data_IF_608866940429
#
_entry.id   IF_608866940429
#
_cell.length_a   1.000
_cell.length_b   1.000
_cell.length_c   1.000
_cell.angle_alpha   90.00
_cell.angle_beta   90.00
_cell.angle_gamma   90.00
#
_symmetry.space_group_name_H-M   'P 1'
#
loop_
_entity.id
_entity.type
_entity.pdbx_description
1 polymer ?
#
# COMPACT_ATOMS: atom_id res chain seq x y z
N UNK A 1 28.25 60.59 11.69
CA UNK A 1 28.73 60.33 10.18
C UNK A 1 28.83 58.63 10.00
N UNK A 2 28.12 58.20 9.63
CA UNK A 2 27.13 57.77 8.59
C UNK A 2 26.22 57.05 8.53
N UNK A 3 25.36 56.60 8.33
CA UNK A 3 23.78 55.85 8.11
C UNK A 3 23.82 53.94 7.36
N UNK A 4 23.41 53.41 8.30
CA UNK A 4 22.72 52.16 7.88
C UNK A 4 22.16 52.06 7.81
N UNK A 5 21.31 51.83 6.49
CA UNK A 5 20.49 51.68 5.79
C UNK A 5 19.70 49.93 5.78
N UNK A 6 19.00 50.11 6.13
CA UNK A 6 17.68 49.22 6.24
C UNK A 6 17.65 48.05 5.22
N UNK A 7 17.77 47.04 4.98
CA UNK A 7 16.63 46.10 4.07
C UNK A 7 16.34 44.62 4.90
N UNK A 8 15.00 45.25 5.13
CA UNK A 8 14.37 43.66 5.32
C UNK A 8 12.86 43.79 4.27
N UNK A 9 12.67 42.74 4.16
CA UNK A 9 11.45 41.70 3.47
C UNK A 9 11.94 42.25 2.10
N UNK A 10 11.36 40.90 1.72
CA UNK A 10 10.73 40.56 0.46
C UNK A 10 11.24 39.15 -0.03
N UNK A 11 11.38 38.15 0.24
CA UNK A 11 11.03 36.65 -0.48
C UNK A 11 10.03 35.76 0.56
N UNK A 12 8.88 35.84 -0.02
CA UNK A 12 8.13 34.89 0.09
C UNK A 12 7.03 34.70 -0.66
N UNK A 13 6.97 35.47 -1.92
CA UNK A 13 5.95 35.51 -2.94
C UNK A 13 6.36 35.08 -4.15
N UNK A 14 7.49 35.14 -4.36
CA UNK A 14 7.88 34.64 -6.06
C UNK A 14 8.19 33.71 -6.20
N UNK A 15 8.03 32.26 -5.42
CA UNK A 15 8.05 30.66 -5.55
C UNK A 15 6.97 29.80 -6.86
N UNK A 16 5.44 30.28 -6.37
CA UNK A 16 3.68 30.56 -6.48
C UNK A 16 3.55 29.96 -7.65
N UNK A 17 4.22 31.52 -8.59
CA UNK A 17 4.14 32.09 -9.32
C UNK A 17 4.63 31.72 -10.36
N UNK A 18 5.72 30.63 -10.73
CA UNK A 18 7.04 29.90 -11.48
C UNK A 18 6.59 28.93 -12.30
N UNK A 19 5.56 28.05 -11.61
CA UNK A 19 5.25 26.87 -11.48
C UNK A 19 4.01 26.62 -12.48
N UNK A 20 3.33 27.75 -12.22
CA UNK A 20 1.89 28.06 -13.21
C UNK A 20 2.29 28.66 -15.31
N UNK A 21 3.42 29.20 -14.86
CA UNK A 21 4.36 29.80 -15.95
C UNK A 21 4.50 28.65 -16.56
N UNK A 22 5.31 27.67 -16.53
CA UNK A 22 6.07 27.17 -17.29
C UNK A 22 4.75 25.81 -17.84
N UNK A 23 3.96 25.04 -17.56
CA UNK A 23 2.83 24.66 -18.03
C UNK A 23 2.36 25.81 -19.46
N UNK A 24 2.30 27.07 -19.17
CA UNK A 24 1.90 27.87 -20.28
C UNK A 24 2.51 28.34 -21.27
N UNK A 25 3.88 28.04 -21.18
CA UNK A 25 4.74 28.24 -22.78
C UNK A 25 4.95 27.20 -23.47
N UNK A 26 4.83 26.06 -23.26
CA UNK A 26 4.47 24.82 -24.26
C UNK A 26 3.64 24.33 -25.32
N UNK A 27 2.81 25.61 -24.41
CA UNK A 27 1.06 25.53 -25.57
C UNK A 27 0.91 26.46 -26.63
N UNK A 28 1.74 26.98 -27.40
CA UNK A 28 2.13 28.35 -28.14
C UNK A 28 2.12 28.00 -29.85
N UNK A 29 1.79 26.67 -30.20
CA UNK A 29 2.05 26.24 -31.97
C UNK A 29 0.79 25.82 -32.67
N UNK A 30 -0.26 25.34 -31.92
CA UNK A 30 -1.54 24.53 -32.29
C UNK A 30 -2.78 25.56 -32.17
N UNK A 31 -3.46 25.76 -33.42
CA UNK A 31 -4.48 26.77 -33.70
C UNK A 31 -5.91 26.26 -33.24
N UNK A 32 -6.06 25.04 -33.20
CA UNK A 32 -7.65 24.86 -31.96
C UNK A 32 -6.72 24.03 -30.64
N UNK A 33 -7.17 23.94 -29.51
CA UNK A 33 -7.17 23.24 -28.60
C UNK A 33 -8.27 23.25 -27.61
N UNK A 34 -9.26 21.91 -27.79
CA UNK A 34 -10.13 21.37 -27.20
C UNK A 34 -9.22 21.16 -25.79
N UNK A 35 -9.90 22.50 -25.06
CA UNK A 35 -9.45 21.69 -23.41
C UNK A 35 -10.46 21.10 -22.31
N UNK A 36 -10.05 20.83 -21.45
CA UNK A 36 -11.18 20.13 -20.17
C UNK A 36 -10.34 19.86 -19.07
N UNK A 37 -10.80 20.62 -17.99
CA UNK A 37 -10.97 20.71 -16.98
C UNK A 37 -11.59 19.87 -15.80
N UNK A 38 -10.94 19.05 -14.89
CA UNK A 38 -11.71 18.41 -14.12
C UNK A 38 -12.01 18.39 -12.86
N UNK A 39 -12.78 18.87 -12.23
CA UNK A 39 -12.92 18.54 -10.84
C UNK A 39 -12.42 17.87 -10.19
N UNK A 40 -12.30 17.46 -8.69
CA UNK A 40 -11.83 16.29 -7.57
C UNK A 40 -13.50 16.18 -7.20
N UNK A 41 -13.56 15.04 -7.22
CA UNK A 41 -14.73 14.34 -6.60
C UNK A 41 -14.68 13.95 -5.27
N UNK A 42 -15.42 13.93 -4.44
CA UNK A 42 -15.69 13.77 -3.18
C UNK A 42 -16.18 12.05 -2.70
N UNK A 43 -16.14 11.68 -3.55
CA UNK A 43 -16.96 10.22 -3.68
C UNK A 43 -15.26 9.19 -3.30
N UNK A 44 -15.98 8.12 -2.71
CA UNK A 44 -15.24 7.39 -1.97
C UNK A 44 -15.06 5.90 -3.14
N UNK A 45 -13.88 5.38 -3.39
CA UNK A 45 -14.13 4.10 -4.45
C UNK A 45 -13.54 2.89 -3.20
N UNK A 46 -13.61 1.63 -3.72
CA UNK A 46 -12.70 0.74 -3.64
C UNK A 46 -11.63 0.76 -4.79
N UNK A 47 -10.85 1.25 -4.84
CA UNK A 47 -9.25 1.45 -5.71
C UNK A 47 -8.62 0.40 -4.86
N UNK A 48 -7.59 -0.68 -6.20
CA UNK A 48 -6.94 -1.44 -5.84
C UNK A 48 -5.88 -1.21 -5.21
N UNK A 49 -5.37 -2.25 -4.38
CA UNK A 49 -3.77 -1.43 -3.71
C UNK A 49 -3.90 -0.35 -2.30
N UNK A 50 -5.24 -0.38 -2.04
CA UNK A 50 -5.08 0.56 -1.22
C UNK A 50 -6.31 0.68 -0.13
N UNK A 51 -7.06 1.02 1.06
CA UNK A 51 -8.09 1.21 1.92
C UNK A 51 -8.01 -0.15 2.40
N UNK A 52 -9.50 -0.06 3.38
CA UNK A 52 -9.94 -1.42 4.54
C UNK A 52 -9.29 -2.77 3.68
N UNK A 53 -9.36 -3.46 4.47
CA UNK A 53 -8.05 -4.79 4.27
C UNK A 53 -8.96 -5.83 5.10
N UNK A 54 -10.11 -6.50 5.28
CA UNK A 54 -10.53 -7.37 6.11
C UNK A 54 -9.71 -8.78 5.94
N UNK A 55 -10.26 -9.30 6.82
CA UNK A 55 -9.76 -10.88 6.70
C UNK A 55 -9.97 -11.62 5.54
N UNK A 56 -9.40 -12.59 4.90
CA UNK A 56 -9.76 -12.77 3.58
C UNK A 56 -10.67 -14.25 3.52
N UNK A 57 -11.04 -14.79 4.73
CA UNK A 57 -11.74 -16.13 5.08
C UNK A 57 -13.31 -14.98 5.61
N UNK A 58 -13.05 -13.89 5.79
CA UNK A 58 -14.83 -12.90 5.48
C UNK A 58 -15.42 -13.94 4.16
N UNK A 59 -16.32 -14.44 4.58
CA UNK A 59 -17.61 -14.89 3.60
C UNK A 59 -18.57 -13.93 2.86
N UNK A 60 -18.43 -12.22 3.32
CA UNK A 60 -18.87 -11.06 2.62
C UNK A 60 -18.24 -10.04 3.23
N UNK A 61 -17.61 -9.40 1.71
CA UNK A 61 -16.92 -7.94 2.28
C UNK A 61 -17.66 -7.33 1.42
N UNK A 62 -17.45 -5.84 1.85
CA UNK A 62 -18.11 -4.51 1.11
C UNK A 62 -17.37 -4.37 -0.06
N UNK A 63 -18.36 -3.21 -1.09
CA UNK A 63 -17.81 -3.26 -2.31
C UNK A 63 -16.79 -2.67 -2.76
N UNK A 64 -16.46 -1.41 -1.31
CA UNK A 64 -15.20 -0.75 -1.55
C UNK A 64 -14.21 -1.28 -0.50
N UNK A 65 -14.19 -2.75 -0.92
CA UNK A 65 -12.84 -3.60 -0.51
C UNK A 65 -12.01 -4.21 -1.91
N UNK A 66 -10.75 -3.89 -1.55
CA UNK A 66 -9.89 -3.94 -3.30
C UNK A 66 -9.07 -4.87 -2.46
N UNK A 67 -8.48 -4.73 -1.10
CA UNK A 67 -7.37 -6.10 -0.49
C UNK A 67 -8.16 -6.35 1.17
N UNK A 68 -7.56 -7.76 0.28
CA UNK A 68 -7.87 -8.92 1.99
C UNK A 68 -6.69 -8.57 2.74
N UNK A 69 -7.04 -9.53 4.25
CA UNK A 69 -5.54 -9.90 5.12
C UNK A 69 -5.76 -11.84 5.26
N UNK A 70 -4.19 -12.01 5.01
CA UNK A 70 -4.07 -13.16 5.30
C UNK A 70 -3.09 -13.61 6.49
N UNK A 71 -3.54 -13.97 7.22
CA UNK A 71 -2.55 -14.15 8.52
C UNK A 71 -2.56 -15.65 8.27
N UNK A 72 -1.54 -16.28 8.64
CA UNK A 72 -1.03 -18.02 8.45
C UNK A 72 0.10 -18.17 9.75
N UNK A 73 -0.14 -19.19 10.12
CA UNK A 73 0.84 -19.53 10.84
C UNK A 73 1.50 -20.71 10.42
N UNK A 74 2.90 -20.22 11.00
CA UNK A 74 3.64 -21.98 10.39
C UNK A 74 3.07 -23.06 11.22
N UNK A 75 2.47 -23.37 11.75
CA UNK A 75 1.63 -24.71 12.16
C UNK A 75 1.09 -25.22 11.46
N UNK A 76 -0.15 -24.09 10.86
CA UNK A 76 -0.82 -24.34 9.81
C UNK A 76 -0.65 -24.42 8.11
N UNK A 77 0.35 -23.98 7.91
CA UNK A 77 1.06 -23.52 6.87
C UNK A 77 1.91 -25.38 6.69
N UNK A 78 2.67 -25.55 7.75
CA UNK A 78 3.99 -27.09 7.34
C UNK A 78 3.14 -27.61 8.64
N UNK A 79 2.33 -28.65 8.50
CA UNK A 79 2.07 -29.33 9.31
C UNK A 79 3.03 -30.50 9.68
N UNK A 80 3.49 -30.90 8.95
CA UNK A 80 4.98 -31.94 8.96
C UNK A 80 6.21 -31.32 8.12
N UNK A 81 7.19 -32.03 8.31
CA UNK A 81 8.47 -31.33 7.57
C UNK A 81 7.88 -31.52 6.07
N UNK A 82 8.40 -30.66 5.25
CA UNK A 82 8.25 -30.44 3.75
C UNK A 82 6.67 -30.66 3.54
N UNK A 83 5.50 -31.41 4.08
CA UNK A 83 4.11 -30.91 3.67
C UNK A 83 3.27 -30.13 3.97
N UNK A 84 3.19 -29.12 2.90
CA UNK A 84 2.34 -27.86 2.83
C UNK A 84 1.06 -28.40 2.25
N UNK A 85 0.61 -27.43 3.27
CA UNK A 85 -1.22 -27.45 3.23
C UNK A 85 -2.20 -26.39 2.63
N UNK A 86 -1.11 -26.46 1.39
CA UNK A 86 -2.01 -25.14 0.34
C UNK A 86 -3.68 -25.41 0.00
N UNK A 87 -4.48 -26.30 -0.20
CA UNK A 87 -5.40 -26.79 -0.06
C UNK A 87 -6.37 -26.49 0.65
N UNK A 88 -5.91 -26.27 2.08
CA UNK A 88 -6.98 -25.77 3.46
C UNK A 88 -6.74 -24.38 3.39
N UNK A 89 -5.25 -23.59 3.06
CA UNK A 89 -4.93 -22.45 3.15
C UNK A 89 -6.07 -21.93 1.71
N UNK A 90 -5.86 -21.84 1.14
CA UNK A 90 -6.66 -21.54 -0.29
C UNK A 90 -7.81 -21.33 -0.21
N UNK A 91 -8.19 -22.52 0.21
CA UNK A 91 -10.10 -22.50 0.43
C UNK A 91 -10.51 -21.88 1.61
N UNK A 92 -9.94 -21.78 2.98
CA UNK A 92 -10.03 -20.75 4.12
C UNK A 92 -10.22 -19.42 4.12
N UNK A 93 -9.18 -19.04 3.11
CA UNK A 93 -8.62 -17.53 2.62
C UNK A 93 -9.01 -17.35 0.98
N UNK A 94 -10.24 -17.95 0.27
CA UNK A 94 -11.06 -17.67 -0.55
C UNK A 94 -10.22 -17.27 -1.68
N UNK A 95 -8.54 -17.89 -2.04
CA UNK A 95 -8.06 -17.26 -2.70
C UNK A 95 -8.00 -16.86 -4.00
N UNK A 96 -8.62 -18.28 -4.95
CA UNK A 96 -9.79 -18.43 -5.83
C UNK A 96 -10.54 -17.12 -5.96
N UNK A 97 -11.15 -17.02 -5.58
CA UNK A 97 -12.47 -16.05 -5.58
C UNK A 97 -11.82 -15.03 -5.57
N UNK A 98 -10.92 -14.48 -4.93
CA UNK A 98 -10.63 -13.23 -4.47
C UNK A 98 -9.95 -12.89 -5.91
N UNK A 99 -8.98 -13.71 -6.33
CA UNK A 99 -8.54 -13.30 -7.88
C UNK A 99 -9.42 -13.41 -8.71
N UNK A 100 -10.53 -13.95 -8.93
CA UNK A 100 -11.49 -13.59 -10.07
C UNK A 100 -12.41 -12.50 -9.95
N UNK A 101 -12.41 -11.75 -8.40
CA UNK A 101 -12.88 -10.45 -8.47
C UNK A 101 -11.99 -9.23 -8.58
N UNK A 102 -10.64 -9.80 -8.79
CA UNK A 102 -9.68 -8.59 -9.00
C UNK A 102 -9.06 -7.70 -7.94
N UNK A 103 -9.46 -8.48 -6.50
CA UNK A 103 -8.74 -8.32 -5.41
C UNK A 103 -7.60 -8.63 -4.98
N UNK A 104 -6.43 -7.94 -4.18
CA UNK A 104 -5.42 -8.17 -3.81
C UNK A 104 -5.06 -9.01 -2.36
N UNK A 105 -3.89 -9.80 -1.62
CA UNK A 105 -4.01 -9.95 -0.62
C UNK A 105 -2.51 -9.40 0.54
N UNK A 106 -2.97 -9.03 0.96
CA UNK A 106 -1.70 -8.53 2.03
C UNK A 106 -1.47 -9.96 3.11
N UNK A 107 -0.07 -10.39 3.03
CA UNK A 107 0.11 -11.79 3.86
C UNK A 107 1.26 -11.74 4.69
N UNK A 108 0.36 -11.76 5.98
CA UNK A 108 1.22 -12.22 6.94
C UNK A 108 1.94 -13.64 7.74
N UNK A 109 2.58 -13.99 7.51
CA UNK A 109 3.35 -15.49 8.11
C UNK A 109 3.92 -15.23 9.15
N UNK A 110 3.42 -15.87 10.37
CA UNK A 110 3.51 -16.05 12.04
C UNK A 110 3.93 -17.23 12.71
N UNK A 111 4.99 -16.69 13.26
CA UNK A 111 5.66 -17.84 14.19
C UNK A 111 5.26 -17.85 15.70
N UNK A 112 4.12 -16.89 16.44
CA UNK A 112 3.97 -16.49 17.45
C UNK A 112 2.86 -15.65 17.57
N UNK A 113 1.59 -16.32 17.81
CA UNK A 113 0.80 -15.10 18.36
C UNK A 113 -0.24 -15.96 20.02
N UNK A 114 -0.04 -14.56 20.14
CA UNK A 114 -0.99 -15.03 21.57
C UNK A 114 -2.50 -15.08 21.79
N UNK A 115 -2.40 -16.54 22.19
CA UNK A 115 -4.22 -16.83 22.61
C UNK A 115 -4.40 -16.97 23.76
N UNK A 116 -6.19 -17.45 24.15
CA UNK A 116 -6.69 -17.87 25.03
C UNK A 116 -6.11 -19.22 26.12
N UNK A 117 -5.80 -20.19 25.04
CA UNK A 117 -5.38 -21.31 25.44
C UNK A 117 -3.74 -21.45 25.64
N UNK A 118 -3.26 -22.34 26.01
CA UNK A 118 -1.75 -22.95 26.07
C UNK A 118 -1.62 -23.30 24.47
N UNK A 119 -0.61 -23.03 23.46
CA UNK A 119 -0.80 -23.34 22.05
C UNK A 119 0.64 -22.99 21.47
N UNK A 120 0.94 -23.47 20.16
CA UNK A 120 2.60 -22.81 19.46
C UNK A 120 1.62 -23.29 18.04
N UNK A 121 2.55 -22.22 17.70
CA UNK A 121 2.13 -21.55 15.79
C UNK A 121 3.36 -21.70 15.10
N UNK A 122 4.92 -22.56 15.60
CA UNK A 122 5.04 -23.36 14.94
C UNK A 122 5.05 -25.03 14.88
N UNK A 123 5.16 -25.25 13.96
CA UNK A 123 5.03 -26.91 14.03
C UNK A 123 5.76 -27.82 14.67
N UNK A 124 5.09 -29.12 15.64
CA UNK A 124 5.75 -29.77 16.42
C UNK A 124 6.85 -30.35 16.05
N UNK A 125 7.16 -30.90 14.55
CA UNK A 125 8.41 -31.32 14.20
C UNK A 125 9.54 -30.36 14.45
N UNK A 126 9.26 -29.32 14.32
CA UNK A 126 10.17 -28.05 14.29
C UNK A 126 10.79 -27.75 15.90
N UNK A 127 9.36 -27.53 16.54
CA UNK A 127 10.00 -27.81 18.15
C UNK A 127 10.96 -28.36 18.59
N UNK A 128 10.82 -29.87 17.79
CA UNK A 128 11.23 -31.22 18.65
C UNK A 128 13.05 -30.91 17.42
N UNK A 129 12.95 -30.79 16.22
CA UNK A 129 13.78 -30.22 15.40
C UNK A 129 14.82 -28.97 16.20
N UNK A 130 14.39 -27.83 16.75
CA UNK A 130 14.88 -26.68 17.57
C UNK A 130 15.31 -27.15 19.05
N UNK A 131 14.95 -28.64 19.45
CA UNK A 131 15.50 -29.47 21.01
C UNK A 131 14.37 -28.32 22.07
N UNK A 132 13.26 -27.90 21.71
CA UNK A 132 12.58 -27.36 22.44
C UNK A 132 12.59 -26.14 22.61
N UNK A 133 14.05 -25.11 22.24
CA UNK A 133 14.30 -23.73 22.21
C UNK A 133 13.31 -23.07 22.44
N UNK A 134 12.75 -21.93 23.28
CA UNK A 134 11.76 -20.91 23.07
C UNK A 134 11.39 -21.23 24.52
N UNK A 135 10.20 -20.02 24.77
CA UNK A 135 9.55 -19.75 25.67
C UNK A 135 8.40 -19.97 26.11
N UNK A 136 7.84 -20.84 26.92
CA UNK A 136 6.41 -21.02 27.00
C UNK A 136 5.80 -20.02 28.04
N UNK A 137 4.91 -19.06 27.40
CA UNK A 137 4.35 -17.65 28.46
C UNK A 137 2.79 -17.66 28.27
N UNK A 138 2.17 -17.25 29.70
CA UNK A 138 0.89 -16.90 30.28
C UNK A 138 1.28 -15.64 30.59
N UNK A 139 1.13 -14.46 29.47
CA UNK A 139 1.21 -12.88 30.08
C UNK A 139 -0.36 -12.13 30.29
N UNK A 140 -0.85 -10.88 30.19
CA UNK A 140 -1.84 -10.34 30.65
C UNK A 140 -2.94 -10.52 28.81
N UNK A 141 -1.99 -10.38 27.96
CA UNK A 141 -2.13 -10.54 26.37
C UNK A 141 -2.64 -11.65 25.88
N UNK A 142 -2.18 -13.00 26.26
CA UNK A 142 -2.67 -14.39 26.12
C UNK A 142 -1.74 -15.18 26.66
N UNK A 143 -1.53 -16.68 25.99
CA UNK A 143 -0.59 -17.14 25.95
C UNK A 143 -0.45 -17.95 25.00
N UNK A 144 1.34 -19.06 24.77
CA UNK A 144 1.82 -19.12 23.58
C UNK A 144 2.66 -19.66 24.03
N UNK A 145 3.61 -20.28 22.48
CA UNK A 145 4.97 -20.34 22.86
C UNK A 145 5.80 -19.36 21.92
N UNK A 146 6.63 -18.70 22.62
CA UNK A 146 7.95 -18.08 21.73
C UNK A 146 8.85 -18.20 21.49
N UNK A 147 9.22 -18.81 20.29
CA UNK A 147 10.27 -19.58 19.40
C UNK A 147 11.81 -19.26 20.05
N UNK A 148 12.72 -19.43 20.00
CA UNK A 148 13.86 -18.95 20.10
C UNK A 148 14.55 -18.71 18.49
N UNK A 149 14.47 -17.23 18.29
CA UNK A 149 14.69 -17.09 16.80
C UNK A 149 16.51 -17.01 16.63
N UNK A 150 16.90 -16.97 17.29
CA UNK A 150 18.59 -17.44 17.48
C UNK A 150 19.14 -18.76 16.79
N UNK A 151 18.10 -19.40 17.04
CA UNK A 151 18.02 -21.12 17.04
C UNK A 151 18.77 -21.66 15.63
N UNK A 152 19.38 -22.02 14.82
CA UNK A 152 19.70 -22.28 13.41
C UNK A 152 19.29 -23.16 12.74
N UNK A 153 18.44 -24.08 13.27
CA UNK A 153 17.36 -25.12 12.81
C UNK A 153 16.06 -24.27 12.49
N UNK A 154 15.45 -23.08 13.36
CA UNK A 154 14.43 -22.34 13.46
C UNK A 154 14.52 -21.33 12.06
N UNK A 155 15.93 -20.58 11.79
CA UNK A 155 16.29 -19.90 10.62
C UNK A 155 16.49 -20.91 9.46
N UNK A 156 17.14 -21.68 9.67
CA UNK A 156 17.07 -22.81 8.23
C UNK A 156 15.80 -23.19 8.08
N UNK A 157 15.17 -23.89 8.52
CA UNK A 157 13.50 -24.13 8.10
C UNK A 157 12.73 -22.70 8.30
N UNK A 158 12.85 -21.72 8.30
CA UNK A 158 11.96 -20.63 8.17
C UNK A 158 12.15 -20.16 6.24
N UNK A 159 13.47 -20.29 6.17
CA UNK A 159 13.96 -19.64 5.07
C UNK A 159 13.34 -20.95 4.03
N UNK A 160 13.53 -22.04 3.96
CA UNK A 160 12.57 -23.06 3.63
C UNK A 160 11.03 -23.06 3.21
N UNK A 161 10.44 -22.47 4.67
CA UNK A 161 9.23 -22.07 4.73
C UNK A 161 8.51 -21.22 3.19
N UNK A 162 9.60 -20.37 4.05
CA UNK A 162 9.28 -19.06 2.84
C UNK A 162 10.04 -19.28 1.35
N UNK A 163 10.61 -19.91 0.99
CA UNK A 163 10.45 -20.13 -0.12
C UNK A 163 9.51 -21.03 -1.18
N UNK A 164 9.26 -21.69 0.01
CA UNK A 164 7.93 -22.45 -0.55
C UNK A 164 6.62 -22.20 -0.56
N UNK A 165 6.35 -20.66 0.08
CA UNK A 165 5.37 -20.06 0.47
C UNK A 165 5.59 -18.87 -1.36
N UNK A 166 6.55 -18.14 -1.58
CA UNK A 166 7.60 -17.42 -2.76
C UNK A 166 6.93 -18.66 -4.05
N UNK A 167 7.19 -19.85 -3.83
CA UNK A 167 7.10 -20.73 -5.11
C UNK A 167 5.83 -20.97 -5.59
N UNK A 168 4.91 -20.93 -4.53
CA UNK A 168 3.48 -21.32 -4.40
C UNK A 168 2.57 -19.83 -4.66
N UNK A 169 2.94 -18.94 -4.17
CA UNK A 169 2.10 -18.24 -3.95
C UNK A 169 2.38 -16.69 -4.61
N UNK A 170 3.98 -16.66 -5.07
CA UNK A 170 4.50 -15.39 -5.52
C UNK A 170 4.61 -15.13 -7.06
N UNK A 171 4.25 -15.94 -7.51
CA UNK A 171 4.06 -15.96 -8.98
C UNK A 171 3.07 -14.89 -10.09
N UNK A 172 1.71 -15.35 -9.34
CA UNK A 172 0.47 -14.69 -9.97
C UNK A 172 0.35 -13.10 -9.84
N UNK A 173 0.48 -12.38 -8.68
CA UNK A 173 0.52 -11.22 -8.36
C UNK A 173 -1.02 -10.91 -7.44
N UNK A 174 -1.23 -11.37 -6.99
CA UNK A 174 -2.58 -12.00 -6.37
C UNK A 174 -2.07 -11.33 -4.56
N UNK A 175 -0.46 -11.99 -4.43
CA UNK A 175 0.16 -10.96 -3.01
C UNK A 175 0.73 -10.22 -3.21
N UNK A 176 0.22 -8.75 -3.01
CA UNK A 176 0.33 -7.48 -3.27
C UNK A 176 1.24 -6.94 -2.22
N UNK A 177 0.92 -6.97 -1.04
CA UNK A 177 1.96 -6.74 0.18
C UNK A 177 2.08 -7.94 1.38
N UNK A 178 2.98 -8.06 1.74
CA UNK A 178 3.29 -8.64 3.03
C UNK A 178 4.20 -7.81 4.00
N UNK A 179 3.52 -8.45 5.09
CA UNK A 179 3.99 -7.59 6.66
C UNK A 179 5.04 -8.69 6.70
N UNK A 180 6.34 -8.55 7.18
CA UNK A 180 6.70 -9.43 7.88
C UNK A 180 6.90 -9.77 9.24
N UNK A 181 6.27 -10.90 9.59
CA UNK A 181 5.44 -11.41 10.39
C UNK A 181 6.13 -12.34 11.35
N UNK A 182 7.45 -12.85 10.94
CA UNK A 182 8.05 -13.68 11.45
C UNK A 182 8.56 -13.59 12.85
N UNK A 183 9.00 -12.81 13.08
CA UNK A 183 9.56 -12.40 14.50
C UNK A 183 8.43 -11.63 15.70
N UNK A 184 8.62 -12.30 16.64
CA UNK A 184 7.59 -11.52 17.64
C UNK A 184 6.40 -12.00 18.09
N UNK A 185 5.76 -11.39 18.76
CA UNK A 185 4.12 -11.64 18.80
C UNK A 185 3.40 -11.13 18.08
N UNK A 186 2.12 -12.20 17.73
CA UNK A 186 1.43 -11.58 16.34
C UNK A 186 2.37 -10.99 14.97
N UNK A 187 3.56 -11.61 15.13
CA UNK A 187 5.11 -10.98 14.07
C UNK A 187 5.33 -9.64 13.77
N UNK A 188 4.54 -8.73 15.04
CA UNK A 188 4.89 -7.45 15.14
C UNK A 188 6.17 -7.04 15.77
N UNK A 189 7.18 -7.40 15.69
CA UNK A 189 8.58 -7.30 15.99
C UNK A 189 8.82 -6.83 17.86
N UNK A 190 8.16 -7.14 17.94
CA UNK A 190 8.19 -7.26 19.56
C UNK A 190 7.76 -8.57 20.25
N UNK A 191 8.47 -8.39 21.63
CA UNK A 191 8.15 -9.45 22.76
C UNK A 191 7.85 -9.13 23.97
N UNK A 192 7.20 -9.76 25.18
CA UNK A 192 6.99 -9.59 26.25
C UNK A 192 8.57 -9.86 26.63
N UNK A 193 9.59 -9.26 26.92
CA UNK A 193 11.10 -9.77 27.51
C UNK A 193 10.72 -9.63 29.13
N UNK A 194 9.65 -9.11 29.88
CA UNK A 194 9.72 -8.52 31.14
C UNK A 194 8.70 -10.06 31.58
N UNK A 195 8.71 -10.84 31.00
CA UNK A 195 7.79 -11.95 31.07
C UNK A 195 9.03 -13.74 31.19
N UNK A 196 10.04 -12.90 30.67
CA UNK A 196 11.70 -13.90 30.33
C UNK A 196 11.14 -14.17 29.58
N UNK A 197 10.57 -13.75 28.34
CA UNK A 197 11.22 -14.24 26.87
C UNK A 197 12.18 -13.28 26.01
N UNK A 198 13.42 -13.94 25.60
CA UNK A 198 14.01 -13.22 24.36
C UNK A 198 13.83 -12.28 23.82
N UNK A 199 14.80 -11.50 24.24
CA UNK A 199 14.12 -9.75 22.85
C UNK A 199 14.89 -10.11 21.04
N UNK A 200 14.13 -9.69 20.59
CA UNK A 200 14.67 -9.86 19.32
C UNK A 200 15.87 -9.97 18.91
N UNK A 201 16.62 -11.07 17.95
CA UNK A 201 17.89 -11.15 17.51
C UNK A 201 18.51 -10.36 17.04
N UNK A 202 19.86 -10.33 17.38
CA UNK A 202 21.07 -9.07 16.34
C UNK A 202 20.39 -9.17 14.92
N UNK A 203 21.00 -7.68 14.56
CA UNK A 203 20.80 -7.44 13.25
C UNK A 203 21.15 -8.65 11.94
N UNK A 204 22.61 -9.27 12.03
CA UNK A 204 22.44 -10.10 11.70
C UNK A 204 21.51 -11.33 11.46
N UNK A 205 21.14 -11.80 12.39
CA UNK A 205 19.87 -12.55 12.59
C UNK A 205 18.73 -12.39 12.41
N UNK A 206 18.46 -11.26 12.61
CA UNK A 206 16.97 -10.43 11.72
C UNK A 206 17.12 -10.77 10.44
N UNK A 207 18.69 -10.32 9.72
CA UNK A 207 18.62 -9.89 8.55
C UNK A 207 17.85 -11.89 7.62
N UNK A 208 18.39 -12.59 8.55
CA UNK A 208 18.17 -14.05 7.77
C UNK A 208 16.93 -14.29 7.66
N UNK A 209 16.28 -13.78 8.70
CA UNK A 209 14.59 -13.52 8.70
C UNK A 209 13.94 -12.80 7.45
N UNK A 210 14.48 -11.47 7.07
CA UNK A 210 14.01 -10.55 5.92
C UNK A 210 14.43 -11.29 4.53
N UNK A 211 15.71 -11.72 4.64
CA UNK A 211 16.47 -12.06 3.03
C UNK A 211 15.54 -12.94 2.19
N UNK A 212 15.26 -14.45 2.28
CA UNK A 212 14.22 -14.98 1.81
C UNK A 212 13.24 -14.56 1.74
N UNK A 213 12.53 -13.71 2.18
CA UNK A 213 11.20 -12.46 1.46
C UNK A 213 11.55 -11.94 0.41
N UNK A 214 12.54 -11.05 0.91
CA UNK A 214 13.00 -10.43 -0.73
C UNK A 214 13.42 -11.13 -2.08
N UNK A 215 14.05 -12.42 -1.56
CA UNK A 215 14.21 -12.95 -2.74
C UNK A 215 12.68 -13.52 -4.00
N UNK A 216 11.94 -14.26 -2.31
CA UNK A 216 11.09 -15.37 -2.94
C UNK A 216 9.60 -14.18 -3.34
N UNK A 217 9.29 -13.11 -3.53
CA UNK A 217 8.56 -12.58 -3.56
C UNK A 217 8.77 -11.06 -3.99
N UNK A 218 9.17 -11.00 -6.06
CA UNK A 218 9.94 -10.03 -6.55
C UNK A 218 8.49 -9.13 -6.66
N UNK A 219 7.69 -9.68 -6.85
CA UNK A 219 6.13 -8.90 -7.11
C UNK A 219 5.48 -8.03 -5.96
N UNK A 220 5.93 -8.41 -5.07
CA UNK A 220 4.71 -8.12 -3.68
C UNK A 220 5.81 -6.87 -3.02
N UNK A 221 5.11 -6.08 -2.44
CA UNK A 221 5.95 -4.75 -1.51
C UNK A 221 6.29 -5.40 0.36
N UNK A 222 6.97 -5.42 0.56
CA UNK A 222 7.59 -5.81 1.93
C UNK A 222 7.22 -4.76 2.69
N UNK A 223 6.43 -5.19 3.63
CA UNK A 223 6.41 -4.15 4.96
C UNK A 223 7.30 -4.48 6.28
N UNK A 224 8.34 -3.73 7.05
CA UNK A 224 8.64 -4.12 8.62
C UNK A 224 7.39 -3.34 9.54
N UNK A 225 7.36 -3.70 10.79
CA UNK A 225 6.68 -3.14 11.77
C UNK A 225 7.77 -1.92 12.21
N UNK A 226 9.04 -1.97 12.39
CA UNK A 226 9.92 -0.52 13.14
C UNK A 226 10.48 -0.79 11.47
N UNK A 227 11.70 0.66 11.75
CA UNK A 227 12.37 1.00 10.66
C UNK A 227 13.73 1.06 10.82
N UNK A 228 13.95 -0.85 11.28
CA UNK A 228 15.21 -1.42 11.37
C UNK A 228 15.50 -1.32 10.28
N UNK A 229 17.54 -1.26 10.49
CA UNK A 229 18.57 -1.00 9.03
C UNK A 229 18.15 -1.75 7.32
N UNK A 230 17.70 -2.81 7.92
CA UNK A 230 16.91 -3.45 7.02
C UNK A 230 15.34 -3.06 6.19
N UNK A 231 14.94 -2.38 6.72
CA UNK A 231 13.74 -1.47 6.26
C UNK A 231 14.49 -0.50 4.90
N UNK A 232 15.11 0.22 5.47
CA UNK A 232 15.97 1.02 4.90
C UNK A 232 17.12 0.48 3.57
N UNK A 233 17.79 -0.82 4.30
CA UNK A 233 18.34 -1.46 2.74
C UNK A 233 17.90 -2.18 1.80
N UNK A 234 16.17 -2.73 2.20
CA UNK A 234 15.78 -3.28 1.13
C UNK A 234 14.69 -2.45 0.37
N UNK A 235 14.38 -1.29 1.06
CA UNK A 235 13.42 -0.02 0.81
C UNK A 235 12.32 -0.42 1.00
N UNK A 236 11.65 -1.20 2.36
CA UNK A 236 10.56 -1.90 2.32
C UNK A 236 9.73 -0.87 3.22
N UNK A 237 8.47 -0.89 2.80
CA UNK A 237 7.23 -0.23 3.51
C UNK A 237 7.28 -0.53 5.67
N UNK A 238 6.58 -0.24 6.09
CA UNK A 238 6.19 0.17 7.34
C UNK A 238 4.88 -0.27 8.16
N UNK A 239 4.48 -0.72 8.55
CA UNK A 239 3.17 -0.82 9.20
C UNK A 239 2.63 -0.20 10.70
N UNK A 240 1.90 0.09 11.31
CA UNK A 240 0.91 0.24 12.51
C UNK A 240 0.41 -0.12 12.98
N UNK A 241 0.36 -1.33 13.87
CA UNK A 241 -0.66 -1.76 14.28
C UNK A 241 -1.46 -0.89 15.72
N UNK A 242 -1.12 0.43 15.80
CA UNK A 242 -1.35 1.40 16.96
C UNK A 242 -2.60 2.52 15.89
N UNK A 243 -2.26 2.01 14.61
CA UNK A 243 -3.63 3.44 14.17
C UNK A 243 -4.88 3.83 15.08
N UNK A 244 -5.11 5.08 15.03
CA UNK A 244 -5.98 5.85 16.08
C UNK A 244 -5.68 6.24 17.27
N UNK A 245 -4.73 5.20 17.95
CA UNK A 245 -3.68 5.83 19.19
C UNK A 245 -3.47 7.24 18.52
N UNK A 246 -3.20 8.63 19.35
CA UNK A 246 -2.73 9.30 19.01
C UNK A 246 -1.28 9.45 19.56
N UNK A 247 -0.93 8.68 20.69
CA UNK A 247 0.18 8.71 21.83
C UNK A 247 1.55 7.79 20.86
N UNK A 248 0.67 6.52 20.68
CA UNK A 248 1.05 5.80 19.68
C UNK A 248 1.86 5.79 18.63
N UNK A 249 0.83 6.53 17.57
CA UNK A 249 0.90 7.01 16.24
C UNK A 249 1.90 7.71 16.07
N UNK A 250 2.01 9.12 17.14
CA UNK A 250 3.15 9.63 17.22
C UNK A 250 4.70 9.67 17.69
N UNK A 251 4.39 8.47 18.32
CA UNK A 251 5.63 8.28 19.18
C UNK A 251 6.46 7.03 18.00
N UNK A 252 5.46 6.26 16.86
CA UNK A 252 5.81 5.61 15.84
C UNK A 252 6.61 6.19 15.05
N UNK A 253 5.87 7.76 14.75
CA UNK A 253 6.11 8.72 13.28
C UNK A 253 7.57 8.78 14.05
N UNK A 254 7.87 9.32 15.50
CA UNK A 254 8.80 10.03 15.87
C UNK A 254 9.84 9.00 15.83
N UNK A 255 9.81 7.86 15.96
CA UNK A 255 11.24 6.86 15.43
C UNK A 255 11.27 6.68 14.30
N UNK A 256 10.75 7.14 13.44
CA UNK A 256 10.78 6.74 11.98
C UNK A 256 11.55 7.98 11.43
N UNK A 257 11.38 9.20 11.91
CA UNK A 257 12.17 10.43 11.91
C UNK A 257 13.43 10.68 12.26
N UNK A 258 13.51 9.78 13.62
CA UNK A 258 14.93 10.13 14.47
C UNK A 258 15.88 9.34 14.40
N UNK A 259 15.13 7.65 13.98
CA UNK A 259 15.86 6.34 14.47
C UNK A 259 16.05 6.70 16.11
N UNK A 260 17.08 5.34 16.65
CA UNK A 260 17.16 5.14 18.10
C UNK A 260 17.26 3.97 18.61
N UNK A 261 17.49 3.92 19.28
CA UNK A 261 17.65 2.76 20.35
C UNK A 261 16.01 2.00 20.63
N UNK A 262 15.76 0.96 20.71
CA UNK A 262 14.78 0.08 20.77
C UNK A 262 15.17 -0.99 22.07
N UNK A 263 13.79 -0.80 22.80
CA UNK A 263 13.77 -1.95 23.94
C UNK A 263 13.50 -3.37 23.70
N UNK A 264 13.05 -3.62 22.41
CA UNK A 264 12.95 -4.92 21.84
C UNK A 264 13.99 -5.64 21.24
N UNK A 265 15.59 -5.04 21.02
CA UNK A 265 16.59 -5.52 21.21
C UNK A 265 18.06 -5.23 21.97
N UNK A 266 18.92 -5.58 22.29
CA UNK A 266 19.99 -5.02 23.14
C UNK A 266 21.12 -4.14 22.40
N UNK A 267 21.19 -4.00 21.46
CA UNK A 267 21.25 -3.67 20.43
C UNK A 267 21.61 -1.73 20.20
N UNK A 268 22.25 -0.79 20.51
CA UNK A 268 21.75 0.72 20.12
C UNK A 268 22.13 1.16 19.06
N UNK A 269 21.12 1.97 18.44
CA UNK A 269 20.43 2.54 17.07
C UNK A 269 19.81 1.39 16.22
N UNK A 270 19.09 0.71 17.25
CA UNK A 270 18.75 -0.61 16.22
C UNK A 270 17.79 -0.26 15.10
N UNK A 271 17.28 0.99 15.39
CA UNK A 271 16.18 1.59 14.41
C UNK A 271 16.76 2.91 13.77
N UNK A 272 16.57 3.04 12.40
CA UNK A 272 17.12 4.01 11.59
C UNK A 272 15.93 4.55 10.86
N UNK A 273 16.49 6.24 10.86
CA UNK A 273 15.50 7.43 10.06
C UNK A 273 15.51 6.93 9.11
N UNK A 274 13.66 7.14 8.68
CA UNK A 274 12.90 6.59 7.28
C UNK A 274 12.41 8.40 6.43
N UNK A 275 12.08 8.95 7.50
CA UNK A 275 11.26 9.72 6.97
C UNK A 275 10.62 10.21 5.78
N UNK A 276 10.85 9.78 4.85
CA UNK A 276 10.68 10.18 3.19
C UNK A 276 10.49 8.72 2.58
N UNK A 277 10.63 7.61 3.24
CA UNK A 277 10.22 5.93 2.76
C UNK A 277 8.72 6.18 2.22
N UNK A 278 7.87 6.84 2.77
CA UNK A 278 6.41 6.53 1.97
C UNK A 278 6.35 7.28 0.59
N UNK A 279 7.71 7.77 0.32
CA UNK A 279 7.44 7.87 -1.25
C UNK A 279 8.03 7.08 -2.20
N UNK A 280 8.43 6.46 -1.76
CA UNK A 280 8.73 5.08 -2.69
C UNK A 280 8.23 3.43 -2.14
N UNK A 281 7.57 3.47 -0.71
CA UNK A 281 6.89 1.96 -0.35
C UNK A 281 5.99 2.29 0.75
N UNK A 282 5.02 1.04 0.62
CA UNK A 282 3.39 1.59 1.03
C UNK A 282 3.65 1.55 2.84
N UNK A 283 2.64 2.17 3.54
CA UNK A 283 2.44 2.27 5.23
C UNK A 283 1.19 1.51 4.97
N UNK A 284 1.38 0.66 5.67
CA UNK A 284 0.42 -0.71 6.42
C UNK A 284 -0.43 -0.37 7.71
N UNK A 285 -0.95 -0.95 8.40
CA UNK A 285 -1.23 -1.09 9.80
C UNK A 285 -2.23 -1.36 9.84
N UNK A 286 -3.09 -1.40 11.25
CA UNK A 286 -4.41 -1.60 11.22
C UNK A 286 -5.07 -1.09 12.76
N UNK A 287 -6.15 -0.87 12.92
CA UNK A 287 -6.87 0.38 13.98
C UNK A 287 -6.27 -0.56 15.30
N UNK A 288 -5.84 0.15 16.42
CA UNK A 288 -6.02 -0.31 17.77
C UNK A 288 -7.06 -0.76 18.05
N UNK A 289 -6.63 -1.76 19.20
CA UNK A 289 -7.56 -2.54 20.25
C UNK A 289 -7.44 -1.89 21.16
N UNK A 290 -6.96 -0.94 21.56
CA UNK A 290 -7.21 -0.31 23.31
C UNK A 290 -8.06 0.84 23.53
N UNK A 291 -8.69 1.35 21.48
CA UNK A 291 -9.46 2.65 21.90
C UNK A 291 -10.77 1.78 20.90
N UNK A 292 -12.04 2.46 21.39
CA UNK A 292 -13.00 1.99 20.70
C UNK A 292 -13.29 2.26 19.42
N UNK A 293 -13.67 1.67 18.58
CA UNK A 293 -14.35 2.37 17.34
C UNK A 293 -15.57 3.54 17.45
N UNK A 294 -15.95 3.93 18.21
CA UNK A 294 -16.40 4.96 18.48
C UNK A 294 -15.59 6.21 18.78
N UNK A 295 -14.79 5.79 19.44
CA UNK A 295 -13.72 7.38 19.86
C UNK A 295 -12.87 7.70 19.12
N UNK A 296 -12.80 6.57 18.20
CA UNK A 296 -11.68 6.85 16.55
C UNK A 296 -12.80 6.97 15.52
N UNK A 297 -13.82 6.77 15.55
CA UNK A 297 -14.28 7.06 14.35
C UNK A 297 -15.55 7.93 14.26
N UNK A 298 -16.11 8.54 15.46
CA UNK A 298 -16.99 9.46 15.86
C UNK A 298 -16.38 10.41 16.86
N UNK A 299 -16.09 10.38 17.64
CA UNK A 299 -16.03 11.13 18.97
C UNK A 299 -14.67 12.35 18.58
N UNK A 300 -13.48 11.43 17.95
CA UNK A 300 -12.18 11.96 17.64
C UNK A 300 -11.83 11.84 16.26
N UNK A 301 -12.60 11.45 15.54
CA UNK A 301 -12.41 11.34 13.65
C UNK A 301 -11.44 12.22 13.15
N UNK A 302 -11.60 13.50 13.43
CA UNK A 302 -10.67 14.62 12.65
C UNK A 302 -9.20 14.48 13.13
N UNK A 303 -8.86 13.69 14.45
CA UNK A 303 -7.54 13.32 14.83
C UNK A 303 -7.13 12.18 14.07
N UNK A 304 -8.09 11.08 14.33
CA UNK A 304 -7.93 9.67 13.52
C UNK A 304 -7.49 10.44 11.81
N UNK A 305 -8.41 11.19 11.22
CA UNK A 305 -8.20 11.38 9.74
C UNK A 305 -6.47 12.24 9.89
N UNK A 306 -6.37 13.08 10.45
CA UNK A 306 -4.76 13.78 10.77
C UNK A 306 -4.03 12.79 10.95
N UNK A 307 -4.02 11.40 11.88
CA UNK A 307 -3.02 10.67 11.70
C UNK A 307 -2.57 9.94 10.33
N UNK A 308 -3.88 9.70 10.14
CA UNK A 308 -3.60 8.90 8.61
C UNK A 308 -3.09 9.51 7.84
N UNK A 309 -3.10 10.80 7.56
CA UNK A 309 -2.62 11.85 6.20
C UNK A 309 -1.41 11.82 7.16
N UNK A 310 -0.59 11.87 7.87
CA UNK A 310 0.76 12.29 8.45
C UNK A 310 1.21 11.61 8.55
N UNK A 311 0.84 9.89 8.25
CA UNK A 311 1.81 8.62 8.29
C UNK A 311 1.64 8.25 7.21
N UNK A 312 0.87 9.21 5.91
CA UNK A 312 0.70 8.11 4.29
C UNK A 312 0.07 7.17 4.64
N UNK A 313 -1.03 6.45 5.56
CA UNK A 313 -1.46 5.39 5.60
C UNK A 313 -2.33 5.06 3.89
N UNK A 314 -1.71 3.66 3.71
CA UNK A 314 -1.93 3.09 2.40
C UNK A 314 -3.53 2.10 2.67
N UNK A 315 -3.11 1.47 3.82
CA UNK A 315 -4.11 0.26 3.77
C UNK A 315 -4.15 0.15 5.35
N UNK A 316 -5.41 -0.58 5.44
CA UNK A 316 -5.68 -1.02 7.43
C UNK A 316 -6.08 -2.09 7.32
N UNK A 317 -6.21 -3.15 8.04
CA UNK A 317 -6.25 -4.78 7.84
C UNK A 317 -5.22 -5.18 8.74
N UNK A 318 -5.59 -6.41 9.70
CA UNK A 318 -6.85 -6.92 9.65
C UNK A 318 -8.36 -6.05 10.55
N UNK A 319 -8.17 -5.48 11.40
CA UNK A 319 -8.33 -4.59 12.17
C UNK A 319 -9.22 -3.24 11.47
N UNK A 320 -10.46 -3.28 10.97
CA UNK A 320 -10.71 -2.21 10.28
C UNK A 320 -11.66 -1.40 11.00
N UNK A 321 -12.30 -0.42 10.12
CA UNK A 321 -13.50 0.54 10.90
C UNK A 321 -14.51 -0.23 10.56
N UNK A 322 -15.44 0.30 11.49
CA UNK A 322 -16.86 -0.39 11.55
C UNK A 322 -17.43 0.54 11.08
N UNK A 323 -18.34 -0.02 9.94
CA UNK A 323 -19.62 0.76 9.14
C UNK A 323 -20.75 1.01 10.22
N UNK A 324 -20.58 0.54 11.38
CA UNK A 324 -21.50 1.52 12.15
C UNK A 324 -21.45 2.92 11.93
N UNK A 325 -20.44 3.31 11.96
CA UNK A 325 -19.35 4.52 11.94
C UNK A 325 -19.69 4.95 10.72
N UNK A 326 -20.65 5.23 10.02
CA UNK A 326 -20.43 5.59 8.31
C UNK A 326 -19.76 6.77 7.99
N UNK A 327 -20.06 7.96 8.52
CA UNK A 327 -18.83 8.97 8.03
C UNK A 327 -17.68 8.49 8.36
N UNK A 328 -17.38 8.43 9.66
CA UNK A 328 -15.94 7.69 10.05
C UNK A 328 -15.41 6.89 9.11
N UNK A 329 -15.86 6.11 8.84
CA UNK A 329 -15.54 4.81 7.63
C UNK A 329 -15.04 5.66 6.58
N UNK A 330 -15.89 6.40 5.68
CA UNK A 330 -15.75 7.04 4.58
C UNK A 330 -14.59 8.23 4.79
N UNK A 331 -15.17 8.87 5.69
CA UNK A 331 -13.84 9.72 5.96
C UNK A 331 -12.13 9.16 6.34
N UNK A 332 -12.21 8.00 6.71
CA UNK A 332 -10.98 7.70 6.61
C UNK A 332 -10.93 7.12 5.74
N UNK A 333 -11.57 6.28 4.84
CA UNK A 333 -11.24 5.48 3.72
C UNK A 333 -10.41 7.11 2.18
N UNK A 334 -11.52 7.68 2.41
CA UNK A 334 -10.83 8.94 1.46
C UNK A 334 -10.16 9.39 2.21
N UNK A 335 -8.89 9.69 3.10
CA UNK A 335 -7.54 10.01 3.44
C UNK A 335 -6.92 8.98 3.46
N UNK A 336 -7.17 7.68 2.87
CA UNK A 336 -5.94 7.12 3.20
C UNK A 336 -5.86 7.45 1.50
N UNK A 337 -4.13 6.03 1.15
CA UNK A 337 -3.65 5.97 0.02
C UNK A 337 -3.72 6.78 -1.24
N UNK A 338 -3.96 6.36 -2.24
CA UNK A 338 -3.74 7.55 -3.77
C UNK A 338 -5.33 8.33 -4.04
N UNK A 339 -5.35 8.99 -4.38
CA UNK A 339 -6.66 9.50 -4.90
C UNK A 339 -5.86 9.92 -6.52
N UNK A 340 -5.73 9.44 -7.35
CA UNK A 340 -5.17 9.80 -9.03
C UNK A 340 -6.36 10.65 -9.33
N UNK A 341 -6.47 11.62 -10.10
CA UNK A 341 -7.06 12.34 -11.12
C UNK A 341 -6.15 12.86 -12.35
N UNK A 342 -7.28 13.14 -13.28
CA UNK A 342 -6.39 14.11 -14.71
C UNK A 342 -6.94 15.92 -13.98
N UNK A 343 -6.41 16.59 -13.94
CA UNK A 343 -6.60 17.80 -13.86
C UNK A 343 -7.48 18.82 -15.19
N UNK A 344 -6.27 18.33 -15.95
CA UNK A 344 -6.51 19.08 -17.21
C UNK A 344 -6.39 17.98 -18.61
N UNK A 345 -7.06 17.28 -19.06
CA UNK A 345 -7.26 17.21 -20.64
C UNK A 345 -6.69 18.36 -22.17
N UNK A 346 -6.02 17.80 -22.73
CA UNK A 346 -6.25 18.48 -23.89
C UNK A 346 -5.99 17.56 -25.29
N UNK A 347 -6.86 18.12 -26.21
CA UNK A 347 -6.38 17.70 -27.55
C UNK A 347 -5.93 18.80 -28.36
N UNK A 348 -4.94 18.48 -29.67
CA UNK A 348 -4.00 19.26 -30.33
C UNK A 348 -4.01 18.71 -32.00
N UNK A 349 -4.80 19.01 -32.88
CA UNK A 349 -4.64 18.72 -34.10
C UNK A 349 -3.38 19.26 -34.75
N UNK A 350 -2.81 18.17 -35.26
CA UNK A 350 -1.56 18.96 -36.32
C UNK A 350 -1.60 17.80 -37.28
N UNK A 351 -0.52 18.14 -38.33
CA UNK A 351 -0.42 17.30 -39.81
C UNK A 351 -0.13 15.97 -39.44
N UNK A 352 0.31 15.39 -38.81
CA UNK A 352 0.85 14.09 -37.86
C UNK A 352 0.34 13.09 -37.20
N UNK A 353 -0.71 14.14 -36.68
CA UNK A 353 -1.16 13.67 -35.25
C UNK A 353 -2.15 14.02 -34.67
N UNK A 354 -3.04 13.94 -33.69
CA UNK A 354 -3.63 14.09 -32.67
C UNK A 354 -3.09 13.92 -31.73
N UNK A 355 -2.51 15.56 -30.97
CA UNK A 355 -1.86 15.13 -29.24
C UNK A 355 -2.85 14.98 -28.41
N UNK A 356 -2.71 14.19 -27.18
CA UNK A 356 -3.42 14.32 -26.17
C UNK A 356 -2.61 14.59 -24.85
N UNK A 357 -2.39 15.74 -24.45
CA UNK A 357 -2.23 16.06 -23.60
C UNK A 357 -2.93 16.15 -21.95
N UNK A 358 -2.54 15.08 -20.71
CA UNK A 358 -2.80 15.04 -19.50
C UNK A 358 -2.34 15.54 -18.58
N UNK A 359 -2.91 16.67 -17.57
CA UNK A 359 -1.99 16.58 -15.99
C UNK A 359 -2.43 15.56 -14.99
N UNK A 360 -1.47 14.96 -14.60
CA UNK A 360 -1.68 13.99 -13.51
C UNK A 360 -1.44 14.45 -12.40
N UNK A 361 -2.49 14.28 -11.27
CA UNK A 361 -2.16 14.97 -9.88
C UNK A 361 -2.93 13.68 -9.11
N UNK A 362 -2.04 13.48 -7.73
CA UNK A 362 -2.48 12.32 -7.06
C UNK A 362 -2.81 13.67 -5.47
N UNK A 363 -3.95 13.88 -5.35
CA UNK A 363 -4.80 14.58 -4.35
C UNK A 363 -4.94 13.85 -2.99
N UNK A 364 -4.62 11.92 -3.02
CA UNK A 364 -4.15 11.45 -1.45
C UNK A 364 -3.41 11.56 -0.49
N UNK A 365 -3.07 10.71 0.52
CA UNK A 365 -2.18 10.92 0.97
C UNK A 365 -0.72 9.96 1.09
N UNK A 366 -0.92 9.40 0.12
CA UNK A 366 -0.01 8.36 -0.45
C UNK A 366 0.64 8.13 -2.09
N UNK A 367 1.34 7.69 -2.34
CA UNK A 367 1.36 6.93 -4.26
C UNK A 367 0.88 6.04 -4.25
N UNK A 368 0.40 6.00 -5.79
CA UNK A 368 0.17 4.83 -6.54
C UNK A 368 1.33 3.85 -6.54
N UNK A 369 1.78 3.01 -5.59
CA UNK A 369 3.08 2.34 -5.94
C UNK A 369 3.72 1.43 -6.69
N UNK A 370 2.59 1.35 -7.81
CA UNK A 370 3.04 0.77 -8.85
C UNK A 370 2.92 1.18 -10.38
N UNK A 371 3.82 1.00 -11.19
CA UNK A 371 4.03 1.00 -12.50
C UNK A 371 2.89 0.81 -13.42
N UNK A 372 1.43 0.19 -13.20
CA UNK A 372 0.81 -0.54 -14.03
C UNK A 372 0.21 0.23 -15.55
N UNK A 373 0.32 -0.10 -16.40
CA UNK A 373 -0.16 0.22 -17.80
C UNK A 373 -1.40 0.87 -17.65
N UNK A 374 -0.93 2.78 -18.35
CA UNK A 374 -1.95 2.90 -18.53
C UNK A 374 -2.55 3.30 -20.15
N UNK A 375 -3.49 3.07 -20.34
CA UNK A 375 -4.71 2.86 -21.61
C UNK A 375 -5.30 4.27 -21.94
N UNK A 376 -5.13 5.00 -23.16
CA UNK A 376 -6.27 6.03 -23.82
C UNK A 376 -6.84 4.89 -24.82
N UNK A 377 -7.93 4.46 -24.23
CA UNK A 377 -8.93 4.44 -25.54
C UNK A 377 -9.96 5.50 -26.19
N UNK A 378 -9.47 5.35 -27.61
CA UNK A 378 -10.64 5.49 -28.24
C UNK A 378 -12.25 4.80 -29.11
N UNK A 379 -12.97 5.11 -28.52
CA UNK A 379 -14.15 4.28 -28.77
C UNK A 379 -15.38 5.30 -29.62
N UNK A 380 -16.11 4.44 -31.05
CA UNK A 380 -17.22 4.84 -31.25
C UNK A 380 -18.35 5.68 -30.85
N UNK A 381 -19.38 5.46 -31.35
CA UNK A 381 -20.50 6.03 -30.95
C UNK A 381 -21.08 4.80 -30.31
N UNK A 382 -21.02 3.51 -31.03
CA UNK A 382 -21.53 1.79 -30.21
C UNK A 382 -20.87 1.60 -28.91
N UNK A 383 -19.70 1.85 -28.69
CA UNK A 383 -18.41 1.81 -27.85
C UNK A 383 -17.75 0.80 -27.85
N UNK A 384 -17.13 0.49 -29.05
CA UNK A 384 -16.40 -0.38 -30.07
C UNK A 384 -14.73 0.37 -29.75
N UNK A 385 -13.81 -0.13 -29.39
CA UNK A 385 -12.21 0.50 -29.00
C UNK A 385 -11.86 0.39 -30.92
N UNK A 386 -11.77 1.56 -31.29
CA UNK A 386 -11.03 2.28 -32.49
C UNK A 386 -9.33 2.62 -32.76
N UNK A 387 -8.82 2.50 -31.44
CA UNK A 387 -7.81 2.75 -30.94
C UNK A 387 -7.23 2.51 -29.68
N UNK A 388 -6.57 1.43 -29.15
CA UNK A 388 -5.72 1.67 -27.76
C UNK A 388 -4.60 2.08 -27.82
N UNK A 389 -3.79 3.16 -26.77
CA UNK A 389 -2.14 3.64 -27.22
C UNK A 389 -2.47 3.44 -25.27
N UNK A 390 -0.90 3.42 -25.57
CA UNK A 390 -0.18 3.41 -24.42
C UNK A 390 0.17 4.78 -23.89
N UNK A 391 -0.40 5.13 -22.66
CA UNK A 391 0.26 6.31 -22.00
C UNK A 391 1.69 6.49 -21.62
N UNK A 392 2.83 7.10 -21.66
CA UNK A 392 3.95 6.86 -20.90
C UNK A 392 4.05 7.53 -19.84
N UNK A 393 3.81 6.53 -18.83
CA UNK A 393 3.59 7.63 -17.13
C UNK A 393 4.31 6.32 -16.18
N UNK A 394 5.31 7.04 -15.61
CA UNK A 394 5.39 5.89 -13.92
C UNK A 394 4.43 7.03 -12.96
N UNK A 395 3.06 5.88 -13.05
CA UNK A 395 2.20 6.06 -11.49
C UNK A 395 2.54 6.39 -10.07
N UNK A 396 3.73 5.64 -9.73
CA UNK A 396 4.34 5.71 -8.24
C UNK A 396 5.26 7.49 -8.48
N UNK A 397 5.37 7.81 -9.34
CA UNK A 397 5.99 9.30 -9.74
C UNK A 397 4.86 10.06 -9.37
N UNK A 398 4.00 9.89 -9.10
CA UNK A 398 2.82 11.03 -9.11
C UNK A 398 2.74 11.20 -8.11
N UNK A 399 3.30 11.55 -6.72
CA UNK A 399 3.03 11.81 -5.57
C UNK A 399 2.10 13.20 -5.19
N UNK A 400 2.00 13.20 -3.50
CA UNK A 400 0.80 13.87 -3.29
C UNK A 400 1.04 14.96 -3.43
N UNK A 401 0.19 15.79 -4.14
CA UNK A 401 0.16 17.14 -4.30
C UNK A 401 0.97 17.91 -5.26
N UNK A 402 1.48 16.75 -6.07
CA UNK A 402 2.70 16.94 -7.48
C UNK A 402 1.55 16.97 -8.37
N UNK A 403 2.06 17.51 -9.69
CA UNK A 403 1.65 17.53 -10.90
C UNK A 403 2.42 16.79 -12.04
N UNK A 404 2.23 15.71 -12.79
CA UNK A 404 3.06 15.23 -13.51
C UNK A 404 1.89 15.54 -15.07
N UNK A 405 2.48 15.96 -15.98
CA UNK A 405 2.63 16.02 -17.85
C UNK A 405 2.70 15.00 -18.52
N UNK A 406 1.60 14.13 -19.19
CA UNK A 406 2.09 13.68 -20.45
C UNK A 406 2.00 13.75 -21.97
N UNK A 407 2.47 13.34 -23.04
CA UNK A 407 1.56 13.30 -23.85
C UNK A 407 1.49 12.33 -25.11
N UNK A 408 0.91 11.54 -26.06
CA UNK A 408 0.40 10.82 -25.91
C UNK A 408 0.07 11.17 -27.77
N UNK A 409 0.51 10.55 -28.76
CA UNK A 409 -0.04 10.76 -30.24
C UNK A 409 -0.93 9.73 -30.67
N UNK A 410 -2.54 10.36 -31.05
CA UNK A 410 -3.28 9.06 -31.25
C UNK A 410 -3.40 9.56 -33.16
N UNK A 411 -3.56 8.44 -33.81
CA UNK A 411 -3.94 8.18 -35.24
C UNK A 411 -5.23 9.08 -35.59
N UNK A 412 -4.62 10.56 -36.05
CA UNK A 412 -5.63 11.74 -36.37
C UNK A 412 -6.79 10.92 -37.81
N UNK A 413 -6.41 10.23 -38.64
CA UNK A 413 -6.85 9.55 -39.59
C UNK A 413 -8.36 8.88 -39.08
N UNK A 414 -7.94 8.02 -38.07
CA UNK A 414 -9.12 7.12 -37.37
C UNK A 414 -10.15 8.22 -36.43
N UNK A 415 -9.58 9.71 -36.06
CA UNK A 415 -10.22 10.23 -35.42
C UNK A 415 -10.81 11.00 -36.52
N UNK A 416 -10.37 11.50 -38.02
CA UNK A 416 -11.10 12.25 -38.42
C UNK A 416 -12.23 11.32 -39.17
N UNK A 417 -12.10 9.86 -39.31
CA UNK A 417 -12.92 9.00 -40.22
C UNK A 417 -14.37 8.98 -39.17
N UNK A 418 -13.71 9.34 -37.23
CA UNK A 418 -14.91 9.46 -36.03
C UNK A 418 -15.50 10.96 -36.45
N UNK A 419 -14.65 11.74 -36.64
CA UNK A 419 -15.41 13.45 -36.91
C UNK A 419 -16.45 13.60 -37.47
N UNK A 420 -17.35 13.01 -38.43
CA UNK A 420 -18.37 12.71 -38.25
C UNK A 420 -19.61 12.60 -37.38
N UNK A 421 -19.16 11.63 -36.60
CA UNK A 421 -19.57 10.73 -35.78
C UNK A 421 -18.69 11.10 -34.20
N UNK A 422 -19.77 10.78 -33.25
CA UNK A 422 -19.58 10.97 -31.89
C UNK A 422 -18.41 9.81 -31.65
N UNK A 423 -17.50 10.22 -30.62
CA UNK A 423 -16.61 9.07 -30.02
C UNK A 423 -16.22 9.73 -28.87
N UNK A 424 -16.09 9.03 -28.03
CA UNK A 424 -15.29 8.99 -26.82
C UNK A 424 -13.85 8.67 -26.46
N UNK A 425 -13.68 9.19 -25.26
CA UNK A 425 -11.77 9.18 -25.05
C UNK A 425 -12.03 8.63 -23.52
N UNK A 426 -11.18 7.93 -23.26
CA UNK A 426 -11.27 7.24 -21.57
C UNK A 426 -10.04 6.86 -21.57
N UNK A 427 -9.64 7.23 -20.18
CA UNK A 427 -8.44 6.50 -19.79
C UNK A 427 -8.75 5.40 -18.36
N UNK A 428 -7.99 4.00 -19.03
CA UNK A 428 -7.93 2.66 -18.15
C UNK A 428 -6.46 2.29 -17.32
N UNK A 429 -6.20 2.06 -16.51
CA UNK A 429 -5.13 1.74 -15.57
C UNK A 429 -5.18 0.25 -15.43
N UNK A 430 -4.42 -1.05 -16.27
CA UNK A 430 -4.77 -2.15 -16.41
C UNK A 430 -4.16 -2.91 -15.33
N UNK A 431 -4.86 -3.65 -14.12
CA UNK A 431 -4.26 -4.73 -12.87
C UNK A 431 -3.39 -5.87 -13.79
N UNK A 432 -2.64 -5.84 -13.98
CA UNK A 432 -1.92 -7.16 -14.47
C UNK A 432 -1.64 -8.50 -14.00
N UNK A 433 -2.51 -8.86 -12.30
CA UNK A 433 -3.25 -9.53 -12.44
C UNK A 433 -4.46 -10.53 -13.34
N UNK A 434 -5.38 -9.03 -13.49
CA UNK A 434 -6.34 -9.80 -14.14
C UNK A 434 -6.83 -9.26 -15.21
N UNK A 435 -5.45 -8.52 -16.20
CA UNK A 435 -5.67 -7.84 -17.22
C UNK A 435 -6.80 -6.91 -17.64
N UNK A 436 -7.39 -6.81 -16.68
CA UNK A 436 -8.37 -5.36 -16.17
C UNK A 436 -8.47 -4.39 -15.93
N UNK A 437 -8.81 -3.20 -16.63
CA UNK A 437 -8.86 -1.45 -15.95
C UNK A 437 -10.19 -1.88 -14.76
N UNK A 438 -9.46 -1.33 -13.70
CA UNK A 438 -10.34 -1.11 -12.45
C UNK A 438 -10.39 -0.06 -11.67
N UNK A 439 -9.22 0.68 -11.80
CA UNK A 439 -8.93 2.02 -11.17
C UNK A 439 -9.74 3.13 -11.47
N UNK A 440 -10.77 3.96 -10.50
CA UNK A 440 -11.52 4.95 -10.67
C UNK A 440 -10.52 6.04 -10.04
N UNK A 441 -10.56 7.08 -11.07
CA UNK A 441 -9.79 8.20 -10.97
C UNK A 441 -10.54 9.23 -10.07
N UNK A 442 -10.88 9.79 -9.05
CA UNK A 442 -10.77 11.18 -8.20
C UNK A 442 -11.34 12.37 -9.11
N UNK A 443 -11.83 12.24 -9.94
CA UNK A 443 -12.63 13.39 -10.89
C UNK A 443 -14.02 13.74 -11.12
N UNK A 444 -14.20 14.48 -11.20
CA UNK A 444 -15.95 14.76 -11.79
C UNK A 444 -16.31 13.99 -13.42
N UNK A 445 -16.38 12.41 -13.55
CA UNK A 445 -16.65 12.47 -15.45
C UNK A 445 -16.76 10.71 -14.61
N UNK A 446 -17.45 10.39 -15.95
CA UNK A 446 -18.12 9.31 -16.27
C UNK A 446 -17.31 8.04 -16.14
N UNK A 447 -17.63 6.91 -15.57
CA UNK A 447 -16.85 5.53 -14.89
C UNK A 447 -17.41 4.68 -15.59
N UNK A 448 -16.87 3.63 -16.73
CA UNK A 448 -18.11 2.60 -17.14
C UNK A 448 -16.69 1.30 -17.64
N UNK A 449 -17.22 0.29 -16.94
CA UNK A 449 -16.21 -0.88 -17.77
C UNK A 449 -14.81 -0.59 -17.16
N UNK A 450 -14.33 -0.03 -15.90
CA UNK A 450 -13.28 -0.03 -15.60
C UNK A 450 -12.46 1.47 -16.43
N UNK A 451 -13.26 2.34 -17.00
CA UNK A 451 -12.83 3.40 -18.05
C UNK A 451 -13.35 4.62 -17.23
N UNK A 452 -12.08 5.47 -17.31
CA UNK A 452 -12.92 7.24 -16.89
C UNK A 452 -13.09 7.91 -18.15
N UNK A 453 -13.94 8.55 -18.77
CA UNK A 453 -14.48 9.29 -19.59
C UNK A 453 -13.41 10.83 -19.52
N UNK A 454 -13.08 10.55 -20.67
CA UNK A 454 -12.72 11.89 -20.98
C UNK A 454 -13.16 13.05 -22.11
N UNK A 455 -13.55 12.40 -22.66
CA UNK A 455 -14.68 13.08 -23.42
C UNK A 455 -15.69 11.86 -24.03
#
# INVERSE_FOLDING_TARGET
>A
MGKAKYWKGLTAAGIVLTVALVVIVGISVYPEKNIKEYEETEEVFGNPLMGYAPCAWNETVSEDVSLLYMDITWAELEPKEGEYNWESIEKENQLSRWKKEGKHIILRFVCDVPGKEKHMDIPEWLYEKTGHTGTWYDVEFGKGFAPDYNNEQMIYYHAQAVKALGEHLGGDGLISYIELGSLGHWGEWHVNYSAGIQRLPKEDVRERYVVPWVETFPNAMLLMRRSFSHASKYGTGLYNDMTGDSGETESWLKEIQNGGDLSQTDEKNAVVSMSDFWKTAPVGGEFTSSLSMEEMLDTDISRTVELIRESHTTFLGPNIADKKYQQGYESVLKNMGYRLRISQAALSHGFTGTKLSLGWVNDGSAPFYKDWSVWVYVTDKEGNTVEKKQIDIQLSSVLPGETIATETWLDTKKLEELAGEKYNLSIGIEDPMTGKTNLHMAMKCSYKNGRNFLW
#
